data_IF_104396960182
#
_entry.id   IF_104396960182
#
_cell.length_a   1.000
_cell.length_b   1.000
_cell.length_c   1.000
_cell.angle_alpha   90.00
_cell.angle_beta   90.00
_cell.angle_gamma   90.00
#
_symmetry.space_group_name_H-M   'P 1'
#
loop_
_entity.id
_entity.type
_entity.pdbx_description
1 polymer ?
2 non-polymer ?
3 water ?
#
# COMPACT_ATOMS: atom_id res chain seq x y z
N UNK A 2 6.07 6.24 -13.42
CA UNK A 2 4.76 5.58 -13.63
C UNK A 2 4.72 4.67 -14.84
N UNK A 3 5.44 5.03 -15.90
CA UNK A 3 5.29 4.37 -17.17
C UNK A 3 5.34 2.83 -16.90
N UNK A 4 6.36 2.27 -16.24
CA UNK A 4 6.55 0.80 -16.19
C UNK A 4 5.84 0.05 -15.03
N UNK A 5 5.65 -1.29 -15.14
CA UNK A 5 4.98 -2.10 -14.10
C UNK A 5 5.75 -2.38 -12.81
N UNK A 6 7.08 -2.33 -12.87
CA UNK A 6 7.90 -2.84 -11.75
C UNK A 6 8.19 -1.80 -10.67
N UNK A 7 7.90 -2.21 -9.43
CA UNK A 7 8.34 -1.51 -8.23
C UNK A 7 9.57 -2.21 -7.63
N UNK A 8 10.60 -1.43 -7.33
CA UNK A 8 11.74 -1.99 -6.64
C UNK A 8 12.17 -1.09 -5.50
N UNK A 9 13.18 -1.51 -4.76
CA UNK A 9 13.72 -0.71 -3.69
C UNK A 9 15.17 -0.38 -3.92
N UNK A 10 15.65 0.56 -3.13
CA UNK A 10 17.05 0.90 -3.13
C UNK A 10 17.62 0.56 -1.76
N UNK A 11 18.93 0.43 -1.69
CA UNK A 11 19.60 -0.16 -0.51
C UNK A 11 19.67 0.73 0.73
N UNK A 12 19.83 2.04 0.55
CA UNK A 12 20.14 2.89 1.69
C UNK A 12 19.57 4.29 1.72
N UNK A 13 20.32 5.21 2.33
CA UNK A 13 19.83 6.59 2.54
C UNK A 13 20.08 7.48 1.34
N UNK A 14 21.07 7.09 0.53
CA UNK A 14 21.43 7.81 -0.68
C UNK A 14 21.42 6.88 -1.88
N UNK A 15 21.15 7.48 -3.03
CA UNK A 15 21.16 6.74 -4.27
C UNK A 15 22.59 6.32 -4.62
N UNK A 16 22.77 5.07 -5.02
CA UNK A 16 24.05 4.60 -5.53
C UNK A 16 24.12 4.80 -7.04
N UNK A 17 25.33 4.69 -7.58
CA UNK A 17 25.51 4.80 -9.03
C UNK A 17 24.76 3.68 -9.75
N UNK A 18 24.73 2.48 -9.16
CA UNK A 18 24.01 1.38 -9.77
C UNK A 18 22.48 1.63 -9.68
N UNK A 19 22.02 2.29 -8.62
CA UNK A 19 20.60 2.72 -8.50
C UNK A 19 20.18 3.62 -9.65
N UNK A 20 21.02 4.62 -9.92
CA UNK A 20 20.77 5.59 -10.98
C UNK A 20 20.67 4.94 -12.35
N UNK A 21 21.42 3.87 -12.59
CA UNK A 21 21.31 3.11 -13.81
C UNK A 21 20.00 2.33 -13.91
N UNK A 22 19.67 1.57 -12.87
CA UNK A 22 18.48 0.73 -12.95
C UNK A 22 17.20 1.56 -12.99
N UNK A 23 17.19 2.71 -12.32
CA UNK A 23 16.04 3.61 -12.34
C UNK A 23 15.66 4.08 -13.75
N UNK A 24 16.60 4.00 -14.69
CA UNK A 24 16.32 4.40 -16.07
C UNK A 24 15.75 3.29 -16.93
N UNK A 25 15.64 2.09 -16.37
CA UNK A 25 15.08 1.00 -17.11
C UNK A 25 13.57 1.26 -17.30
N UNK A 26 13.06 1.19 -18.54
CA UNK A 26 11.68 1.63 -18.79
C UNK A 26 10.60 0.78 -18.11
N UNK A 27 10.91 -0.47 -17.84
CA UNK A 27 9.99 -1.37 -17.13
C UNK A 27 9.81 -1.01 -15.64
N UNK A 28 10.72 -0.23 -15.08
CA UNK A 28 10.54 0.34 -13.75
C UNK A 28 9.46 1.43 -13.77
N UNK A 29 8.53 1.33 -12.83
CA UNK A 29 7.52 2.36 -12.59
C UNK A 29 7.51 2.98 -11.20
N UNK A 30 8.16 2.36 -10.23
CA UNK A 30 8.16 2.90 -8.88
C UNK A 30 9.29 2.42 -8.00
N UNK A 31 9.56 3.22 -6.98
CA UNK A 31 10.38 2.85 -5.85
C UNK A 31 9.53 2.75 -4.58
N UNK A 32 9.58 1.58 -3.95
CA UNK A 32 9.00 1.40 -2.62
C UNK A 32 10.12 1.64 -1.60
N UNK A 33 9.86 2.55 -0.66
CA UNK A 33 10.79 2.90 0.40
C UNK A 33 10.49 2.13 1.69
N UNK A 34 11.55 1.84 2.45
CA UNK A 34 11.44 1.11 3.71
C UNK A 34 12.16 1.89 4.82
N UNK A 35 12.03 1.41 6.05
CA UNK A 35 12.68 2.07 7.19
C UNK A 35 14.17 2.29 7.00
N UNK A 36 14.84 1.32 6.39
CA UNK A 36 16.27 1.42 6.17
C UNK A 36 16.68 2.50 5.14
N UNK A 37 15.70 3.04 4.42
CA UNK A 37 15.91 4.19 3.49
C UNK A 37 15.64 5.53 4.19
N UNK A 38 15.25 5.49 5.46
CA UNK A 38 14.87 6.71 6.17
C UNK A 38 15.77 6.98 7.37
N UNK A 39 16.49 8.11 7.31
CA UNK A 39 17.27 8.61 8.44
C UNK A 39 16.67 9.89 9.02
N UNK A 40 16.39 10.88 8.18
CA UNK A 40 15.84 12.16 8.64
C UNK A 40 15.17 12.88 7.49
N UNK A 41 14.44 13.94 7.80
CA UNK A 41 13.56 14.59 6.84
C UNK A 41 14.33 15.09 5.60
N UNK A 42 15.42 15.79 5.86
CA UNK A 42 16.26 16.32 4.81
C UNK A 42 16.86 15.21 3.92
N UNK A 43 17.33 14.13 4.54
CA UNK A 43 17.93 13.02 3.80
C UNK A 43 16.87 12.38 2.88
N UNK A 44 15.64 12.28 3.39
CA UNK A 44 14.51 11.73 2.64
C UNK A 44 14.17 12.61 1.45
N UNK A 45 14.04 13.92 1.67
CA UNK A 45 13.83 14.87 0.58
C UNK A 45 14.92 14.72 -0.51
N UNK A 46 16.18 14.65 -0.09
CA UNK A 46 17.30 14.53 -1.02
C UNK A 46 17.22 13.20 -1.80
N UNK A 47 16.84 12.14 -1.10
CA UNK A 47 16.76 10.81 -1.74
C UNK A 47 15.69 10.82 -2.84
N UNK A 48 14.54 11.37 -2.52
CA UNK A 48 13.42 11.36 -3.45
C UNK A 48 13.68 12.28 -4.65
N UNK A 49 14.31 13.42 -4.38
CA UNK A 49 14.71 14.33 -5.45
C UNK A 49 15.68 13.61 -6.40
N UNK A 50 16.64 12.90 -5.83
CA UNK A 50 17.60 12.14 -6.61
C UNK A 50 16.93 11.02 -7.42
N UNK A 51 15.98 10.32 -6.83
CA UNK A 51 15.21 9.29 -7.54
C UNK A 51 14.53 9.90 -8.75
N UNK A 52 13.82 11.00 -8.55
CA UNK A 52 13.06 11.59 -9.65
C UNK A 52 14.02 12.12 -10.73
N UNK A 53 15.17 12.64 -10.34
CA UNK A 53 16.12 13.10 -11.37
C UNK A 53 16.78 11.96 -12.15
N UNK A 54 17.17 10.88 -11.46
CA UNK A 54 17.78 9.73 -12.14
C UNK A 54 16.80 9.08 -13.10
N UNK A 55 15.54 8.95 -12.69
CA UNK A 55 14.53 8.32 -13.52
C UNK A 55 14.28 9.12 -14.81
N UNK A 56 14.40 10.44 -14.69
CA UNK A 56 14.10 11.42 -15.74
C UNK A 56 12.59 11.60 -15.93
N UNK A 57 11.97 10.54 -16.43
CA UNK A 57 10.55 10.49 -16.63
C UNK A 57 9.84 10.44 -15.27
N UNK A 58 8.55 10.74 -15.25
CA UNK A 58 7.79 10.53 -14.00
C UNK A 58 7.98 9.11 -13.47
N UNK A 59 8.07 8.99 -12.14
CA UNK A 59 8.25 7.71 -11.45
C UNK A 59 7.51 7.79 -10.12
N UNK A 60 6.91 6.69 -9.67
CA UNK A 60 6.18 6.70 -8.41
C UNK A 60 7.15 6.40 -7.26
N UNK A 61 6.89 7.05 -6.14
CA UNK A 61 7.54 6.74 -4.88
C UNK A 61 6.45 6.45 -3.84
N UNK A 62 6.55 5.27 -3.26
CA UNK A 62 5.57 4.73 -2.33
C UNK A 62 6.21 4.23 -1.06
N UNK A 63 5.37 4.03 -0.05
CA UNK A 63 5.80 3.63 1.28
C UNK A 63 4.61 2.99 2.01
N UNK A 64 4.88 2.02 2.87
CA UNK A 64 3.92 1.52 3.82
C UNK A 64 3.83 2.45 5.04
N UNK A 65 2.90 3.42 4.96
CA UNK A 65 2.70 4.42 6.03
C UNK A 65 1.23 4.40 6.49
N UNK A 66 0.91 3.42 7.31
CA UNK A 66 -0.44 3.20 7.80
C UNK A 66 -0.72 3.86 9.15
N UNK A 67 0.32 3.96 9.98
CA UNK A 67 0.18 4.36 11.37
C UNK A 67 0.41 3.14 12.24
N UNK A 68 0.68 3.40 13.52
CA UNK A 68 0.83 2.35 14.51
C UNK A 68 2.00 1.46 14.21
N UNK A 69 1.74 0.17 14.06
CA UNK A 69 2.81 -0.82 13.84
C UNK A 69 3.50 -0.69 12.47
N UNK A 70 2.86 0.01 11.53
CA UNK A 70 3.38 0.18 10.16
C UNK A 70 3.48 1.67 9.81
N UNK A 71 4.63 2.24 10.13
CA UNK A 71 4.95 3.63 9.81
C UNK A 71 6.47 3.68 9.61
N UNK A 72 6.91 3.69 8.35
CA UNK A 72 8.33 3.61 8.04
C UNK A 72 9.06 4.87 8.43
N UNK A 73 8.38 6.01 8.33
CA UNK A 73 9.03 7.28 8.65
C UNK A 73 8.40 7.84 9.94
N UNK A 74 9.15 7.82 11.03
CA UNK A 74 8.63 8.26 12.33
C UNK A 74 9.35 9.49 12.88
N UNK A 75 10.65 9.37 13.03
CA UNK A 75 11.45 10.47 13.58
C UNK A 75 11.37 11.70 12.69
N UNK A 76 10.84 12.80 13.25
CA UNK A 76 10.72 14.05 12.50
C UNK A 76 9.37 14.17 11.78
N UNK A 77 8.56 13.14 11.91
CA UNK A 77 7.22 13.10 11.36
C UNK A 77 6.24 13.07 12.53
N UNK A 78 4.99 13.44 12.27
CA UNK A 78 3.93 13.20 13.24
C UNK A 78 3.69 11.70 13.38
N UNK A 79 3.57 11.23 14.62
CA UNK A 79 3.20 9.84 14.84
C UNK A 79 1.71 9.61 14.51
N UNK A 80 1.44 8.58 13.71
CA UNK A 80 0.07 8.24 13.34
C UNK A 80 -0.31 7.00 14.15
N UNK A 81 -1.53 6.99 14.73
CA UNK A 81 -1.92 5.87 15.58
C UNK A 81 -2.21 4.62 14.78
N UNK A 82 -2.27 3.45 15.45
CA UNK A 82 -2.84 2.25 14.80
C UNK A 82 -4.22 2.62 14.30
N UNK A 83 -4.59 2.09 13.14
CA UNK A 83 -5.89 2.34 12.51
C UNK A 83 -7.10 1.97 13.41
N UNK A 84 -6.88 0.97 14.23
CA UNK A 84 -7.85 0.53 15.24
C UNK A 84 -8.31 1.63 16.19
N UNK A 85 -7.41 2.54 16.53
CA UNK A 85 -7.65 3.53 17.60
C UNK A 85 -8.76 4.51 17.29
N UNK A 86 -8.93 4.94 16.03
CA UNK A 86 -9.96 5.96 15.72
C UNK A 86 -11.35 5.59 16.27
N UNK A 87 -11.81 4.36 16.01
CA UNK A 87 -13.13 3.90 16.42
C UNK A 87 -13.28 3.77 17.93
N UNK A 88 -12.17 3.80 18.66
CA UNK A 88 -12.20 3.75 20.14
C UNK A 88 -12.46 5.13 20.77
N UNK A 89 -12.21 6.17 19.99
CA UNK A 89 -12.44 7.56 20.43
C UNK A 89 -13.91 7.94 20.26
N UNK A 90 -14.37 8.92 21.03
CA UNK A 90 -15.76 9.38 20.96
C UNK A 90 -16.08 10.06 19.62
N UNK A 91 -15.08 10.69 19.00
CA UNK A 91 -15.26 11.32 17.68
C UNK A 91 -14.36 10.64 16.63
N UNK A 92 -14.52 9.34 16.48
CA UNK A 92 -13.61 8.52 15.68
C UNK A 92 -13.57 8.80 14.19
N UNK A 93 -14.74 9.03 13.61
CA UNK A 93 -14.83 9.29 12.19
C UNK A 93 -14.15 10.62 11.89
N UNK A 94 -14.38 11.63 12.74
CA UNK A 94 -13.70 12.94 12.63
C UNK A 94 -12.16 12.78 12.75
N UNK A 95 -11.71 12.02 13.74
CA UNK A 95 -10.28 11.80 13.93
C UNK A 95 -9.62 10.92 12.82
N UNK A 96 -10.35 9.92 12.33
CA UNK A 96 -9.82 9.06 11.25
C UNK A 96 -9.45 9.90 10.00
N UNK A 97 -10.27 10.90 9.69
CA UNK A 97 -9.97 11.81 8.60
C UNK A 97 -8.76 12.69 8.84
N UNK A 98 -8.56 13.13 10.10
CA UNK A 98 -7.35 13.86 10.48
C UNK A 98 -6.13 12.96 10.32
N UNK A 99 -6.26 11.71 10.74
CA UNK A 99 -5.17 10.75 10.64
C UNK A 99 -4.75 10.53 9.18
N UNK A 100 -5.73 10.31 8.30
CA UNK A 100 -5.47 10.07 6.88
C UNK A 100 -4.89 11.31 6.21
N UNK A 101 -5.51 12.46 6.49
CA UNK A 101 -5.01 13.74 5.97
C UNK A 101 -3.58 14.03 6.40
N UNK A 102 -3.33 13.92 7.69
CA UNK A 102 -2.00 14.17 8.23
C UNK A 102 -0.93 13.23 7.69
N UNK A 103 -1.22 11.93 7.68
CA UNK A 103 -0.28 10.92 7.15
C UNK A 103 0.06 11.31 5.68
N UNK A 104 -0.97 11.52 4.88
CA UNK A 104 -0.78 11.81 3.46
C UNK A 104 -0.05 13.15 3.21
N UNK A 105 -0.46 14.19 3.94
CA UNK A 105 0.10 15.53 3.80
C UNK A 105 1.59 15.57 4.08
N UNK A 106 2.00 14.95 5.19
CA UNK A 106 3.42 14.88 5.55
C UNK A 106 4.25 14.07 4.54
N UNK A 107 3.70 13.02 3.97
CA UNK A 107 4.38 12.30 2.88
C UNK A 107 4.55 13.16 1.59
N UNK A 108 3.48 13.79 1.14
CA UNK A 108 3.54 14.75 0.03
C UNK A 108 4.59 15.84 0.30
N UNK A 109 4.61 16.36 1.52
CA UNK A 109 5.60 17.36 1.94
C UNK A 109 7.04 16.86 1.79
N UNK A 110 7.23 15.53 1.76
CA UNK A 110 8.56 14.95 1.59
C UNK A 110 8.77 14.26 0.23
N UNK A 111 7.91 14.62 -0.73
CA UNK A 111 8.05 14.28 -2.16
C UNK A 111 7.80 12.77 -2.39
N UNK A 112 6.83 12.22 -1.65
CA UNK A 112 6.42 10.84 -1.77
C UNK A 112 5.04 10.89 -2.41
N UNK A 113 4.79 10.02 -3.39
CA UNK A 113 3.51 10.01 -4.09
C UNK A 113 2.39 9.40 -3.24
N UNK A 114 2.71 8.31 -2.55
CA UNK A 114 1.64 7.50 -1.97
C UNK A 114 2.05 6.59 -0.83
N UNK A 115 1.06 6.29 0.01
CA UNK A 115 1.15 5.29 1.01
C UNK A 115 0.25 4.12 0.61
N UNK A 116 0.77 2.90 0.74
CA UNK A 116 0.01 1.70 0.47
C UNK A 116 -0.99 1.53 1.61
N UNK A 117 -2.05 2.30 1.55
CA UNK A 117 -3.07 2.34 2.62
C UNK A 117 -4.33 2.88 2.00
N UNK A 118 -5.51 2.54 2.59
CA UNK A 118 -5.72 1.88 3.85
C UNK A 118 -5.96 0.36 3.85
N UNK A 119 -5.68 -0.20 5.01
CA UNK A 119 -6.07 -1.55 5.35
C UNK A 119 -7.59 -1.58 5.52
N UNK A 120 -8.22 -2.49 4.75
CA UNK A 120 -9.67 -2.68 4.74
C UNK A 120 -10.06 -4.05 5.30
N UNK A 121 -9.08 -4.76 5.86
CA UNK A 121 -9.30 -6.03 6.54
C UNK A 121 -10.16 -5.84 7.79
N UNK A 122 -10.85 -6.91 8.16
CA UNK A 122 -11.79 -6.89 9.26
C UNK A 122 -11.37 -7.84 10.37
N UNK A 123 -11.25 -7.30 11.58
CA UNK A 123 -10.93 -8.10 12.76
C UNK A 123 -9.50 -7.90 13.17
N UNK A 124 -9.21 -8.31 14.40
CA UNK A 124 -7.90 -8.14 15.00
C UNK A 124 -7.18 -9.45 15.28
N UNK A 125 -7.84 -10.58 15.00
CA UNK A 125 -7.33 -11.90 15.42
C UNK A 125 -6.19 -12.45 14.57
N UNK A 126 -5.95 -11.91 13.39
CA UNK A 126 -4.82 -12.32 12.57
C UNK A 126 -3.61 -11.51 13.05
N UNK A 127 -2.65 -12.18 13.67
CA UNK A 127 -1.43 -11.57 14.18
C UNK A 127 -0.79 -10.52 13.23
N UNK A 128 -0.73 -10.84 11.95
CA UNK A 128 -0.10 -9.96 10.95
C UNK A 128 -0.88 -8.65 10.79
N UNK A 129 -2.18 -8.69 11.08
CA UNK A 129 -3.03 -7.53 10.90
C UNK A 129 -3.20 -6.87 12.24
N UNK A 130 -3.94 -7.50 13.15
CA UNK A 130 -4.08 -6.98 14.52
C UNK A 130 -4.67 -5.57 14.51
N UNK A 131 -4.01 -4.64 15.21
CA UNK A 131 -4.51 -3.25 15.29
C UNK A 131 -4.31 -2.39 14.03
N UNK A 132 -3.79 -3.01 12.94
CA UNK A 132 -3.80 -2.38 11.62
C UNK A 132 -5.20 -2.28 11.03
N UNK A 133 -6.14 -3.08 11.55
CA UNK A 133 -7.51 -3.01 11.09
C UNK A 133 -8.27 -1.86 11.79
N UNK A 134 -9.17 -1.24 11.04
CA UNK A 134 -9.97 -0.14 11.54
C UNK A 134 -11.10 -0.60 12.47
N UNK A 135 -11.38 -1.90 12.49
CA UNK A 135 -12.48 -2.40 13.30
C UNK A 135 -12.70 -3.86 13.04
N UNK A 136 -13.67 -4.42 13.74
CA UNK A 136 -13.91 -5.87 13.66
C UNK A 136 -15.31 -6.24 13.18
N UNK A 137 -16.07 -5.27 12.68
CA UNK A 137 -17.28 -5.52 11.90
C UNK A 137 -17.28 -4.58 10.70
N UNK A 138 -18.18 -4.83 9.75
CA UNK A 138 -18.20 -4.16 8.45
C UNK A 138 -18.44 -2.66 8.58
N UNK A 139 -19.43 -2.27 9.38
CA UNK A 139 -19.78 -0.86 9.49
C UNK A 139 -18.66 -0.05 10.15
N UNK A 140 -18.06 -0.59 11.21
CA UNK A 140 -16.98 0.12 11.86
C UNK A 140 -15.81 0.31 10.89
N UNK A 141 -15.45 -0.74 10.14
CA UNK A 141 -14.38 -0.64 9.17
C UNK A 141 -14.74 0.36 8.08
N UNK A 142 -15.95 0.27 7.53
CA UNK A 142 -16.33 1.18 6.46
C UNK A 142 -16.34 2.63 6.93
N UNK A 143 -16.89 2.88 8.12
CA UNK A 143 -17.05 4.24 8.65
C UNK A 143 -15.72 4.98 8.78
N UNK A 144 -14.77 4.29 9.40
CA UNK A 144 -13.47 4.86 9.75
C UNK A 144 -12.47 4.82 8.60
N UNK A 145 -12.50 3.76 7.78
CA UNK A 145 -11.68 3.72 6.58
C UNK A 145 -12.14 4.75 5.53
N UNK A 146 -13.44 4.95 5.35
CA UNK A 146 -13.94 6.02 4.46
C UNK A 146 -13.43 7.40 4.90
N UNK A 147 -13.41 7.67 6.21
CA UNK A 147 -12.88 8.95 6.74
C UNK A 147 -11.40 9.11 6.42
N UNK A 148 -10.64 8.04 6.66
CA UNK A 148 -9.19 8.05 6.41
C UNK A 148 -8.95 8.31 4.92
N UNK A 149 -9.70 7.62 4.06
CA UNK A 149 -9.65 7.83 2.60
C UNK A 149 -9.94 9.29 2.18
N UNK A 150 -10.99 9.89 2.76
CA UNK A 150 -11.33 11.30 2.51
C UNK A 150 -10.16 12.23 2.83
N UNK A 151 -9.45 11.94 3.91
CA UNK A 151 -8.28 12.72 4.30
C UNK A 151 -7.16 12.61 3.29
N UNK A 152 -6.85 11.38 2.88
CA UNK A 152 -5.86 11.18 1.80
C UNK A 152 -6.22 11.91 0.51
N UNK A 153 -7.47 11.76 0.08
CA UNK A 153 -7.99 12.36 -1.15
C UNK A 153 -7.84 13.89 -1.12
N UNK A 154 -8.19 14.46 0.02
CA UNK A 154 -8.19 15.91 0.21
C UNK A 154 -6.84 16.55 -0.14
N UNK A 155 -5.73 15.84 0.09
CA UNK A 155 -4.39 16.35 -0.27
C UNK A 155 -3.80 15.84 -1.60
N UNK A 156 -4.58 15.08 -2.37
CA UNK A 156 -4.16 14.66 -3.68
C UNK A 156 -3.36 13.36 -3.72
N UNK A 157 -3.51 12.53 -2.69
CA UNK A 157 -2.81 11.25 -2.65
C UNK A 157 -3.75 10.12 -3.08
N UNK A 158 -3.24 9.30 -4.00
CA UNK A 158 -3.96 8.14 -4.52
C UNK A 158 -4.11 7.10 -3.40
N UNK A 159 -5.18 6.32 -3.46
CA UNK A 159 -5.53 5.41 -2.36
C UNK A 159 -5.41 3.95 -2.79
N UNK A 160 -5.04 3.07 -1.85
CA UNK A 160 -4.83 1.64 -2.13
C UNK A 160 -5.53 0.79 -1.06
N UNK A 161 -6.63 0.15 -1.41
CA UNK A 161 -7.26 -0.84 -0.52
C UNK A 161 -6.41 -2.11 -0.41
N UNK A 162 -6.30 -2.63 0.80
CA UNK A 162 -5.61 -3.92 1.01
C UNK A 162 -6.17 -4.63 2.24
N UNK A 163 -6.03 -5.96 2.35
CA UNK A 163 -5.38 -6.85 1.40
C UNK A 163 -6.49 -7.70 0.82
N UNK A 164 -6.85 -7.36 -0.41
CA UNK A 164 -7.99 -7.93 -1.05
C UNK A 164 -7.83 -9.45 -1.25
N UNK A 165 -8.89 -10.21 -1.00
CA UNK A 165 -10.27 -9.88 -0.59
C UNK A 165 -10.55 -9.89 0.92
N UNK A 166 -9.50 -9.82 1.73
CA UNK A 166 -9.66 -9.70 3.18
C UNK A 166 -8.72 -10.64 3.92
N UNK A 167 -7.82 -10.04 4.66
CA UNK A 167 -6.79 -10.71 5.46
C UNK A 167 -7.13 -10.84 6.96
N UNK A 168 -8.33 -10.39 7.35
CA UNK A 168 -8.65 -10.26 8.79
C UNK A 168 -8.79 -11.56 9.59
N UNK A 169 -9.13 -12.67 8.92
CA UNK A 169 -9.40 -13.94 9.61
C UNK A 169 -8.38 -15.03 9.30
N UNK A 170 -7.19 -14.61 8.89
CA UNK A 170 -6.18 -15.49 8.31
C UNK A 170 -5.34 -16.21 9.37
N UNK A 171 -5.02 -17.46 9.04
CA UNK A 171 -4.11 -18.32 9.82
C UNK A 171 -2.87 -18.70 8.98
N UNK A 172 -1.70 -18.67 9.63
CA UNK A 172 -0.40 -18.86 8.97
C UNK A 172 0.45 -19.96 9.64
N UNK A 173 -0.23 -21.02 10.11
CA UNK A 173 0.44 -22.15 10.76
C UNK A 173 0.87 -23.22 9.74
N UNK A 174 1.14 -24.45 10.20
CA UNK A 174 1.73 -25.48 9.35
C UNK A 174 0.71 -26.31 8.57
N UNK A 175 -0.57 -25.96 8.71
CA UNK A 175 -1.67 -26.69 8.07
C UNK A 175 -1.60 -26.63 6.54
N UNK A 176 -1.10 -25.50 6.03
CA UNK A 176 -0.88 -25.32 4.58
C UNK A 176 0.42 -24.52 4.38
N UNK A 177 0.87 -24.42 3.13
CA UNK A 177 2.16 -23.77 2.82
C UNK A 177 2.09 -22.25 2.55
N UNK A 178 0.88 -21.72 2.49
CA UNK A 178 0.62 -20.30 2.31
C UNK A 178 -0.37 -19.96 3.41
N UNK A 179 -0.34 -18.73 3.94
CA UNK A 179 -1.41 -18.39 4.86
C UNK A 179 -2.76 -18.61 4.22
N UNK A 180 -3.75 -18.97 5.02
CA UNK A 180 -5.01 -19.42 4.48
C UNK A 180 -6.20 -18.96 5.29
N UNK A 181 -7.34 -18.99 4.62
CA UNK A 181 -8.64 -18.72 5.22
C UNK A 181 -9.62 -19.75 4.63
N UNK A 182 -9.93 -20.77 5.42
CA UNK A 182 -10.72 -21.91 4.95
C UNK A 182 -12.22 -21.71 5.12
N UNK A 183 -12.66 -20.50 5.49
CA UNK A 183 -14.11 -20.27 5.67
C UNK A 183 -14.90 -20.59 4.41
N UNK A 184 -16.10 -21.14 4.59
CA UNK A 184 -16.97 -21.44 3.46
C UNK A 184 -17.49 -20.20 2.76
N UNK A 185 -17.60 -19.09 3.51
CA UNK A 185 -17.86 -17.79 2.93
C UNK A 185 -17.04 -16.70 3.62
N UNK A 186 -16.49 -15.79 2.83
CA UNK A 186 -15.87 -14.57 3.35
C UNK A 186 -16.67 -13.32 2.92
N UNK A 187 -17.98 -13.48 2.74
CA UNK A 187 -18.83 -12.42 2.20
C UNK A 187 -18.72 -11.07 2.94
N UNK A 188 -18.67 -11.12 4.28
CA UNK A 188 -18.61 -9.89 5.08
C UNK A 188 -17.28 -9.16 4.81
N UNK A 189 -16.19 -9.92 4.82
CA UNK A 189 -14.86 -9.36 4.56
C UNK A 189 -14.86 -8.70 3.20
N UNK A 190 -15.43 -9.37 2.20
CA UNK A 190 -15.37 -8.89 0.85
C UNK A 190 -16.35 -7.73 0.62
N UNK A 191 -17.45 -7.71 1.36
CA UNK A 191 -18.42 -6.61 1.33
C UNK A 191 -17.75 -5.26 1.59
N UNK A 192 -16.73 -5.24 2.44
CA UNK A 192 -16.00 -4.00 2.73
C UNK A 192 -15.32 -3.52 1.46
N UNK A 193 -14.63 -4.43 0.77
CA UNK A 193 -13.98 -4.09 -0.50
C UNK A 193 -15.01 -3.66 -1.57
N UNK A 194 -16.07 -4.42 -1.69
CA UNK A 194 -17.14 -4.11 -2.64
C UNK A 194 -17.66 -2.68 -2.42
N UNK A 195 -17.94 -2.33 -1.17
CA UNK A 195 -18.50 -1.02 -0.82
C UNK A 195 -17.56 0.10 -1.23
N UNK A 196 -16.28 -0.03 -0.88
CA UNK A 196 -15.30 0.99 -1.25
C UNK A 196 -15.08 1.06 -2.78
N UNK A 197 -15.02 -0.09 -3.46
CA UNK A 197 -14.95 -0.08 -4.93
C UNK A 197 -16.16 0.68 -5.51
N UNK A 198 -17.35 0.36 -5.03
CA UNK A 198 -18.55 0.96 -5.59
C UNK A 198 -18.64 2.47 -5.36
N UNK A 199 -18.11 2.92 -4.22
CA UNK A 199 -18.04 4.34 -3.86
C UNK A 199 -17.00 5.11 -4.70
N UNK A 200 -16.12 4.38 -5.37
CA UNK A 200 -15.15 4.95 -6.30
C UNK A 200 -13.99 5.63 -5.57
N UNK A 201 -13.75 5.21 -4.33
CA UNK A 201 -12.75 5.87 -3.48
C UNK A 201 -11.36 5.18 -3.44
N UNK A 202 -11.21 4.07 -4.16
CA UNK A 202 -9.93 3.38 -4.27
C UNK A 202 -9.32 3.56 -5.67
N UNK A 203 -8.13 4.12 -5.72
CA UNK A 203 -7.38 4.27 -6.97
C UNK A 203 -6.67 2.97 -7.34
N UNK A 204 -6.36 2.18 -6.33
CA UNK A 204 -5.56 0.99 -6.49
C UNK A 204 -5.95 -0.06 -5.46
N UNK A 205 -5.48 -1.29 -5.66
CA UNK A 205 -5.78 -2.40 -4.76
C UNK A 205 -4.58 -3.33 -4.64
N UNK A 206 -4.22 -3.70 -3.41
CA UNK A 206 -3.24 -4.76 -3.20
C UNK A 206 -3.92 -6.03 -2.66
N UNK A 207 -3.71 -7.16 -3.33
CA UNK A 207 -4.24 -8.43 -2.88
C UNK A 207 -3.43 -9.09 -1.76
N UNK A 208 -4.12 -9.98 -1.06
CA UNK A 208 -3.56 -10.75 0.00
C UNK A 208 -2.82 -11.98 -0.48
N UNK A 209 -1.64 -12.25 0.10
CA UNK A 209 -0.95 -13.52 -0.12
C UNK A 209 -1.60 -14.62 0.74
N UNK A 210 -2.81 -15.02 0.34
CA UNK A 210 -3.66 -15.88 1.17
C UNK A 210 -4.46 -16.79 0.26
N UNK A 211 -4.45 -18.09 0.58
CA UNK A 211 -5.30 -19.04 -0.13
C UNK A 211 -6.68 -19.18 0.57
N UNK A 212 -7.74 -19.07 -0.22
CA UNK A 212 -9.13 -19.24 0.22
C UNK A 212 -9.64 -20.51 -0.49
N UNK A 213 -9.37 -21.68 0.10
CA UNK A 213 -9.59 -22.96 -0.65
C UNK A 213 -11.02 -23.26 -1.13
N UNK A 214 -12.04 -22.69 -0.49
CA UNK A 214 -13.44 -22.80 -0.94
C UNK A 214 -13.59 -22.15 -2.32
N UNK A 215 -12.72 -21.17 -2.61
CA UNK A 215 -12.84 -20.35 -3.80
C UNK A 215 -11.84 -20.69 -4.92
N UNK A 216 -10.57 -20.87 -4.58
CA UNK A 216 -9.53 -21.06 -5.60
C UNK A 216 -8.29 -21.57 -4.91
N UNK A 217 -7.47 -22.32 -5.67
CA UNK A 217 -6.23 -22.91 -5.16
C UNK A 217 -5.09 -21.90 -4.94
N UNK A 218 -5.07 -20.82 -5.71
CA UNK A 218 -3.95 -19.87 -5.63
C UNK A 218 -4.11 -18.82 -4.52
N UNK A 219 -2.97 -18.27 -4.03
CA UNK A 219 -3.05 -17.10 -3.15
C UNK A 219 -3.76 -16.03 -3.96
N UNK A 220 -4.60 -15.21 -3.34
CA UNK A 220 -5.34 -14.19 -4.11
C UNK A 220 -4.39 -13.33 -4.97
N UNK A 221 -3.22 -13.02 -4.44
CA UNK A 221 -2.22 -12.18 -5.12
C UNK A 221 -1.64 -12.78 -6.42
N UNK A 222 -1.87 -14.08 -6.65
CA UNK A 222 -1.46 -14.79 -7.87
C UNK A 222 -2.62 -15.54 -8.53
N UNK A 223 -3.85 -15.09 -8.29
CA UNK A 223 -5.06 -15.85 -8.67
C UNK A 223 -5.86 -15.13 -9.75
N UNK A 224 -5.97 -15.77 -10.92
CA UNK A 224 -6.80 -15.24 -12.01
C UNK A 224 -8.28 -15.10 -11.56
N UNK A 225 -8.76 -16.01 -10.73
CA UNK A 225 -10.10 -15.91 -10.18
C UNK A 225 -10.27 -14.64 -9.35
N UNK A 226 -9.41 -14.44 -8.36
CA UNK A 226 -9.56 -13.29 -7.47
C UNK A 226 -9.34 -11.92 -8.19
N UNK A 227 -8.33 -11.83 -9.05
CA UNK A 227 -7.88 -10.57 -9.65
C UNK A 227 -8.59 -10.21 -10.97
N UNK A 228 -9.17 -11.18 -11.66
CA UNK A 228 -9.93 -10.93 -12.88
C UNK A 228 -11.40 -11.24 -12.65
N UNK A 229 -11.73 -12.51 -12.44
CA UNK A 229 -13.15 -12.88 -12.30
C UNK A 229 -13.87 -12.07 -11.22
N UNK A 230 -13.32 -12.05 -10.00
CA UNK A 230 -13.93 -11.34 -8.90
C UNK A 230 -13.63 -9.84 -8.99
N UNK A 231 -12.35 -9.46 -8.93
CA UNK A 231 -12.01 -8.05 -8.73
C UNK A 231 -12.49 -7.17 -9.90
N UNK A 232 -12.28 -7.61 -11.14
CA UNK A 232 -12.71 -6.88 -12.34
C UNK A 232 -14.18 -7.15 -12.75
N UNK A 233 -14.52 -8.43 -12.98
CA UNK A 233 -15.84 -8.76 -13.55
C UNK A 233 -16.97 -8.65 -12.55
N UNK A 234 -16.87 -9.31 -11.40
CA UNK A 234 -17.95 -9.24 -10.43
C UNK A 234 -18.02 -7.90 -9.73
N UNK A 235 -16.86 -7.31 -9.40
CA UNK A 235 -16.83 -6.10 -8.55
C UNK A 235 -16.66 -4.77 -9.31
N UNK A 236 -16.25 -4.84 -10.57
CA UNK A 236 -16.18 -3.67 -11.43
C UNK A 236 -15.06 -2.71 -11.07
N UNK A 237 -14.03 -3.22 -10.41
CA UNK A 237 -12.88 -2.38 -10.09
C UNK A 237 -12.15 -1.93 -11.36
N UNK A 238 -11.89 -0.63 -11.44
CA UNK A 238 -11.30 -0.01 -12.63
C UNK A 238 -9.89 0.52 -12.39
N UNK A 239 -9.38 0.40 -11.15
CA UNK A 239 -8.10 0.99 -10.76
C UNK A 239 -6.91 0.11 -11.01
N UNK A 240 -5.79 0.46 -10.38
CA UNK A 240 -4.52 -0.28 -10.51
C UNK A 240 -4.49 -1.46 -9.52
N UNK A 241 -4.08 -2.63 -10.02
CA UNK A 241 -3.88 -3.78 -9.17
C UNK A 241 -2.38 -3.99 -9.02
N UNK A 242 -1.94 -3.93 -7.76
CA UNK A 242 -0.58 -4.23 -7.35
C UNK A 242 -0.46 -5.73 -7.11
N UNK A 243 0.72 -6.30 -7.28
CA UNK A 243 1.01 -7.61 -6.71
C UNK A 243 1.30 -7.46 -5.21
N UNK A 244 1.54 -8.58 -4.56
CA UNK A 244 2.20 -8.59 -3.26
C UNK A 244 3.73 -8.50 -3.44
N UNK A 245 4.47 -8.62 -2.35
CA UNK A 245 5.92 -8.61 -2.45
C UNK A 245 6.37 -9.97 -2.95
N UNK A 246 6.67 -10.01 -4.25
CA UNK A 246 7.07 -11.25 -4.92
C UNK A 246 8.35 -11.87 -4.36
N UNK A 247 9.11 -11.10 -3.59
CA UNK A 247 10.36 -11.63 -3.02
C UNK A 247 10.14 -12.62 -1.88
N UNK A 248 9.06 -12.45 -1.12
CA UNK A 248 8.75 -13.32 0.03
C UNK A 248 7.32 -13.87 0.02
N UNK A 249 6.52 -13.43 -0.94
CA UNK A 249 5.13 -13.81 -1.04
C UNK A 249 4.92 -14.34 -2.47
N UNK A 250 3.82 -13.95 -3.13
CA UNK A 250 3.59 -14.39 -4.49
C UNK A 250 3.23 -15.86 -4.58
N UNK A 251 3.13 -16.33 -5.83
CA UNK A 251 2.73 -17.71 -6.11
C UNK A 251 3.98 -18.57 -6.01
N UNK A 252 4.43 -18.81 -4.78
CA UNK A 252 5.75 -19.44 -4.49
C UNK A 252 5.99 -20.77 -5.17
N UNK A 253 4.93 -21.55 -5.35
CA UNK A 253 5.02 -22.83 -6.08
C UNK A 253 5.43 -22.67 -7.57
N UNK A 254 5.13 -21.52 -8.16
CA UNK A 254 5.49 -21.24 -9.56
C UNK A 254 7.02 -21.27 -9.79
N UNK A 255 7.79 -20.92 -8.76
CA UNK A 255 9.24 -20.92 -8.87
C UNK A 255 9.84 -19.67 -8.29
N UNK A 256 10.82 -19.12 -8.99
CA UNK A 256 11.52 -17.92 -8.55
C UNK A 256 10.82 -16.62 -8.94
N UNK A 257 11.56 -15.50 -8.82
CA UNK A 257 11.03 -14.17 -9.16
C UNK A 257 10.48 -14.07 -10.58
N UNK A 258 11.12 -14.75 -11.54
CA UNK A 258 10.68 -14.66 -12.92
C UNK A 258 9.31 -15.32 -13.07
N UNK A 259 9.17 -16.51 -12.51
CA UNK A 259 7.91 -17.26 -12.58
C UNK A 259 6.81 -16.60 -11.74
N UNK A 260 7.19 -16.07 -10.58
CA UNK A 260 6.23 -15.34 -9.75
C UNK A 260 5.73 -14.08 -10.47
N UNK A 261 6.64 -13.35 -11.14
CA UNK A 261 6.26 -12.13 -11.84
C UNK A 261 5.30 -12.43 -13.01
N UNK A 262 5.62 -13.50 -13.75
CA UNK A 262 4.77 -13.91 -14.84
C UNK A 262 3.36 -14.26 -14.35
N UNK A 263 3.28 -15.01 -13.25
CA UNK A 263 1.99 -15.43 -12.71
C UNK A 263 1.20 -14.22 -12.18
N UNK A 264 1.87 -13.29 -11.50
CA UNK A 264 1.20 -12.05 -11.03
C UNK A 264 0.57 -11.27 -12.20
N UNK A 265 1.33 -11.10 -13.28
CA UNK A 265 0.85 -10.34 -14.42
C UNK A 265 -0.26 -11.08 -15.17
N UNK A 266 -0.10 -12.39 -15.38
CA UNK A 266 -1.14 -13.15 -16.10
C UNK A 266 -2.41 -13.24 -15.25
N UNK A 267 -2.26 -13.31 -13.93
CA UNK A 267 -3.40 -13.32 -13.00
C UNK A 267 -4.22 -12.02 -13.02
N UNK A 268 -3.61 -10.91 -13.44
CA UNK A 268 -4.30 -9.61 -13.50
C UNK A 268 -3.72 -8.45 -12.71
N UNK A 269 -2.49 -8.59 -12.19
CA UNK A 269 -1.77 -7.44 -11.62
C UNK A 269 -1.29 -6.53 -12.75
N UNK A 270 -1.49 -5.23 -12.56
CA UNK A 270 -0.97 -4.20 -13.44
C UNK A 270 0.50 -3.92 -13.15
N UNK A 271 0.82 -3.93 -11.87
CA UNK A 271 2.16 -3.58 -11.37
C UNK A 271 2.64 -4.67 -10.40
N UNK A 272 3.95 -4.87 -10.36
CA UNK A 272 4.56 -5.93 -9.55
C UNK A 272 5.66 -5.37 -8.64
N UNK A 273 5.81 -5.97 -7.46
CA UNK A 273 6.76 -5.53 -6.43
C UNK A 273 7.84 -6.59 -6.20
N UNK A 274 9.10 -6.20 -6.33
CA UNK A 274 10.25 -7.06 -5.99
C UNK A 274 11.16 -6.25 -5.05
N UNK A 275 11.10 -6.62 -3.77
CA UNK A 275 11.77 -5.91 -2.70
C UNK A 275 12.93 -6.73 -2.18
N UNK A 276 13.92 -6.04 -1.62
CA UNK A 276 15.05 -6.65 -0.90
C UNK A 276 16.04 -7.48 -1.72
N UNK A 277 15.81 -7.59 -3.03
CA UNK A 277 16.59 -8.48 -3.88
C UNK A 277 16.87 -7.81 -5.24
N UNK A 278 17.87 -6.95 -5.27
CA UNK A 278 18.25 -6.21 -6.48
C UNK A 278 18.52 -7.18 -7.65
N UNK A 279 19.23 -8.27 -7.38
CA UNK A 279 19.56 -9.19 -8.46
C UNK A 279 18.30 -9.89 -9.03
N UNK A 280 17.30 -10.12 -8.19
CA UNK A 280 16.00 -10.62 -8.69
C UNK A 280 15.27 -9.60 -9.56
N UNK A 281 15.24 -8.34 -9.11
CA UNK A 281 14.66 -7.26 -9.92
C UNK A 281 15.31 -7.19 -11.30
N UNK A 282 16.65 -7.30 -11.34
CA UNK A 282 17.39 -7.27 -12.61
C UNK A 282 16.99 -8.46 -13.48
N UNK A 283 16.88 -9.62 -12.86
CA UNK A 283 16.49 -10.82 -13.60
C UNK A 283 15.11 -10.67 -14.24
N UNK A 284 14.18 -10.10 -13.48
CA UNK A 284 12.83 -9.92 -13.97
C UNK A 284 12.79 -8.88 -15.12
N UNK A 285 13.51 -7.77 -14.94
CA UNK A 285 13.62 -6.74 -15.98
C UNK A 285 14.12 -7.33 -17.29
N UNK A 286 15.12 -8.19 -17.22
CA UNK A 286 15.70 -8.83 -18.42
C UNK A 286 14.78 -9.86 -19.02
N UNK A 287 14.01 -10.54 -18.18
CA UNK A 287 13.13 -11.55 -18.66
C UNK A 287 11.95 -10.94 -19.40
N UNK A 288 11.35 -9.91 -18.82
CA UNK A 288 10.11 -9.36 -19.34
C UNK A 288 10.27 -8.58 -20.63
N UNK A 289 9.17 -8.52 -21.42
CA UNK A 289 9.08 -7.51 -22.49
C UNK A 289 9.27 -6.14 -21.88
N UNK A 290 9.66 -5.16 -22.68
CA UNK A 290 9.61 -3.79 -22.21
C UNK A 290 8.13 -3.40 -22.09
N UNK A 291 7.73 -3.07 -20.86
CA UNK A 291 6.32 -2.89 -20.53
C UNK A 291 5.95 -1.48 -20.05
N UNK A 292 4.75 -1.07 -20.39
CA UNK A 292 4.22 0.23 -20.04
C UNK A 292 2.88 0.09 -19.32
N UNK A 293 2.65 0.92 -18.29
CA UNK A 293 1.36 0.99 -17.60
C UNK A 293 0.89 2.45 -17.59
N UNK A 294 0.34 2.93 -18.72
CA UNK A 294 -0.02 4.37 -18.80
C UNK A 294 -1.05 4.80 -17.74
N UNK A 295 -2.02 3.93 -17.46
CA UNK A 295 -3.04 4.20 -16.44
C UNK A 295 -2.48 4.37 -15.01
N UNK A 296 -1.24 3.96 -14.77
CA UNK A 296 -0.60 4.18 -13.46
C UNK A 296 -0.30 5.67 -13.19
N UNK A 297 -0.34 6.50 -14.23
CA UNK A 297 -0.17 7.94 -14.02
C UNK A 297 -1.21 8.52 -13.06
N UNK A 298 -2.37 7.88 -12.94
CA UNK A 298 -3.38 8.28 -11.95
C UNK A 298 -2.87 8.26 -10.51
N UNK A 299 -1.81 7.49 -10.25
CA UNK A 299 -1.24 7.34 -8.90
C UNK A 299 -0.24 8.43 -8.50
N UNK A 300 0.24 9.21 -9.48
CA UNK A 300 1.15 10.32 -9.16
C UNK A 300 0.38 11.35 -8.31
N UNK A 301 1.04 11.90 -7.31
CA UNK A 301 0.37 12.86 -6.40
C UNK A 301 -0.09 14.14 -7.14
N UNK A 302 -1.24 14.66 -6.73
CA UNK A 302 -1.86 15.80 -7.36
C UNK A 302 -1.50 17.12 -6.74
N UNK A 303 -0.71 17.13 -5.67
CA UNK A 303 -0.35 18.35 -4.99
C UNK A 303 1.11 18.38 -4.66
N UNK A 304 1.58 19.58 -4.39
CA UNK A 304 2.97 19.83 -4.14
C UNK A 304 3.04 20.95 -3.12
N UNK A 305 3.77 20.69 -2.03
CA UNK A 305 4.01 21.70 -1.01
C UNK A 305 5.14 21.23 -0.09
N UNK A 306 5.69 22.18 0.66
CA UNK A 306 6.77 21.92 1.62
C UNK A 306 6.18 21.67 3.00
N UNK A 307 7.02 21.11 3.87
CA UNK A 307 6.62 20.82 5.25
C UNK A 307 6.39 22.14 6.01
N UNK A 308 7.27 23.12 5.79
CA UNK A 308 7.06 24.48 6.33
C UNK A 308 5.70 25.06 5.98
N UNK A 309 5.33 24.96 4.71
CA UNK A 309 4.05 25.45 4.24
C UNK A 309 2.87 24.69 4.90
N UNK A 310 3.03 23.37 5.01
CA UNK A 310 2.01 22.53 5.63
C UNK A 310 1.76 22.89 7.10
N UNK A 311 2.82 23.15 7.86
CA UNK A 311 2.69 23.43 9.28
C UNK A 311 1.97 24.78 9.57
N UNK A 312 1.92 25.67 8.59
CA UNK A 312 1.16 26.92 8.74
C UNK A 312 -0.37 26.72 8.72
N UNK A 313 -0.82 25.54 8.34
CA UNK A 313 -2.24 25.25 8.34
C UNK A 313 -2.70 24.91 9.76
N UNK A 314 -3.75 25.58 10.23
CA UNK A 314 -4.39 25.18 11.47
C UNK A 314 -4.78 23.71 11.42
N UNK A 315 -5.11 23.22 10.22
CA UNK A 315 -5.53 21.82 10.03
C UNK A 315 -4.39 20.87 10.41
N UNK A 316 -3.15 21.26 10.09
CA UNK A 316 -1.98 20.51 10.50
C UNK A 316 -1.71 20.61 11.99
N UNK A 317 -1.81 21.83 12.51
CA UNK A 317 -1.54 22.10 13.92
C UNK A 317 -2.43 21.25 14.79
N UNK A 318 -3.69 21.15 14.39
CA UNK A 318 -4.67 20.38 15.14
C UNK A 318 -4.47 18.89 14.95
N UNK A 319 -4.39 18.43 13.71
CA UNK A 319 -4.33 17.00 13.42
C UNK A 319 -3.14 16.40 14.12
N UNK A 320 -1.98 17.04 13.99
CA UNK A 320 -0.74 16.54 14.60
C UNK A 320 -0.90 16.38 16.13
N UNK A 321 -1.44 17.40 16.79
CA UNK A 321 -1.65 17.33 18.23
C UNK A 321 -2.68 16.26 18.59
N UNK A 322 -3.74 16.18 17.82
CA UNK A 322 -4.83 15.23 18.12
C UNK A 322 -4.40 13.78 17.96
N UNK A 323 -3.54 13.50 16.97
CA UNK A 323 -3.02 12.16 16.76
C UNK A 323 -2.14 11.75 17.95
N UNK A 324 -1.35 12.69 18.47
CA UNK A 324 -0.51 12.39 19.61
C UNK A 324 -1.36 12.09 20.85
N UNK A 325 -2.42 12.87 21.04
CA UNK A 325 -3.39 12.63 22.11
C UNK A 325 -4.05 11.26 22.00
N UNK A 326 -4.50 10.92 20.79
CA UNK A 326 -5.15 9.64 20.54
C UNK A 326 -4.24 8.45 20.84
N UNK A 327 -2.99 8.54 20.42
CA UNK A 327 -1.99 7.51 20.70
C UNK A 327 -1.84 7.32 22.23
N UNK A 328 -1.64 8.44 22.93
CA UNK A 328 -1.49 8.47 24.37
C UNK A 328 -2.74 7.98 25.09
N UNK A 329 -3.91 8.16 24.47
CA UNK A 329 -5.16 7.73 25.06
C UNK A 329 -5.29 6.19 25.17
N UNK A 330 -4.73 5.45 24.22
CA UNK A 330 -4.94 3.98 24.19
C UNK A 330 -3.68 3.13 24.16
N UNK A 331 -2.50 3.73 24.21
CA UNK A 331 -1.26 2.95 24.08
C UNK A 331 -0.97 2.12 25.34
X LIG B 1 3.08 -6.93 2.01
X LIG B 1 2.17 -6.42 3.14
X LIG B 1 1.49 -5.14 2.62
X LIG B 1 2.54 -4.15 2.03
X LIG B 1 3.51 -4.88 1.06
X LIG B 1 4.64 -3.97 0.56
X LIG B 1 0.82 -7.58 4.79
X LIG B 1 -0.16 -8.66 5.09
X LIG B 1 1.19 -7.42 3.52
X LIG B 1 2.41 -7.77 1.08
X LIG B 1 0.67 -4.53 3.59
X LIG B 1 1.86 -3.03 1.45
X LIG B 1 4.14 -6.05 1.65
X LIG B 1 5.52 -3.78 1.63
X LIG B 1 1.26 -6.87 5.68
#
# INVERSE_FOLDING_TARGET
>A
MSLGPLWLDVAGYELSAEDREILQHPTVGGVILFGRNYHDNQQLLALNKAIRQAAKRPILIGVDQEGGRVQRFREGFSRIPPAQYYARAENGVELAEQGGWLMAAELIAHDVDLSFAPVLDMGFACKAIGNRAFGEDVQTVLKHSSAFLRGMKAVGMATTGKHFPGHGAVIADSHLETPYDERETIAQDMAIFRAQIEAGVLDAMMPAHVVYPHYDAQPASGSSYWLKQVLREELGFKGIVFSDDLSMEGAAVMGGPVERSHQALVAGCDMILICNKREAAVEVLDNLPIMEVPQAEALLKKQQFSYSELKRLERWQQASANMQRLIEQFSEEGGSHHHHHH
>B hetero
1 NAG C1 C2 C3 C4 C5 C6 C7 C8 N2 O1 O3 O4 O5 O6 O7
#
